data_IF_688696251336
#
_entry.id   IF_688696251336
#
_cell.length_a   1.000
_cell.length_b   1.000
_cell.length_c   1.000
_cell.angle_alpha   90.00
_cell.angle_beta   90.00
_cell.angle_gamma   90.00
#
_symmetry.space_group_name_H-M   'P 1'
#
loop_
_entity.id
_entity.type
_entity.pdbx_description
1 polymer ?
#
# COMPACT_ATOMS: atom_id res chain seq x y z
N UNK A 1 -12.29 8.32 -12.09
CA UNK A 1 -11.68 9.42 -12.24
C UNK A 1 -10.87 8.75 -13.89
N UNK A 2 -10.51 9.10 -14.60
CA UNK A 2 -9.62 8.92 -15.65
C UNK A 2 -8.24 9.58 -15.11
N UNK A 3 -7.20 8.05 -15.38
CA UNK A 3 -5.99 8.47 -14.56
C UNK A 3 -4.75 8.61 -15.69
N UNK A 4 -4.89 8.76 -17.02
CA UNK A 4 -3.99 9.78 -17.99
C UNK A 4 -3.42 10.99 -17.68
N UNK A 5 -2.63 11.65 -17.57
CA UNK A 5 -1.97 12.63 -17.18
C UNK A 5 -1.84 12.80 -15.66
N UNK A 6 -2.89 11.95 -14.57
CA UNK A 6 -2.92 12.32 -13.14
C UNK A 6 -1.44 11.81 -12.60
N UNK A 7 -1.13 12.74 -11.67
CA UNK A 7 0.06 12.43 -10.56
C UNK A 7 -0.81 11.70 -9.50
N UNK A 8 -0.04 10.47 -9.40
CA UNK A 8 -0.02 9.17 -8.72
C UNK A 8 1.05 8.73 -7.55
N UNK A 9 1.05 9.62 -6.12
CA UNK A 9 1.90 8.56 -5.53
C UNK A 9 1.90 7.23 -5.17
N UNK A 10 2.82 6.67 -5.20
CA UNK A 10 2.64 5.10 -4.65
C UNK A 10 3.79 4.76 -3.32
N UNK A 11 3.75 4.76 -2.23
CA UNK A 11 4.64 4.12 -0.97
C UNK A 11 4.89 2.88 -0.68
N UNK A 12 6.42 2.40 -1.17
CA UNK A 12 6.60 0.97 -1.30
C UNK A 12 6.55 0.61 -2.74
N UNK A 13 6.67 1.29 -3.32
CA UNK A 13 6.80 1.14 -5.00
C UNK A 13 7.96 0.55 -5.42
N UNK A 14 9.29 0.12 -4.82
CA UNK A 14 10.34 -0.71 -4.95
C UNK A 14 10.28 -2.02 -5.60
N UNK A 15 9.00 -2.51 -4.73
CA UNK A 15 9.06 -4.07 -5.36
C UNK A 15 7.42 -4.85 -5.10
N UNK A 16 7.67 -6.15 -5.23
CA UNK A 16 6.34 -6.60 -5.21
C UNK A 16 4.85 -6.19 -5.71
N UNK A 17 3.71 -5.74 -4.79
CA UNK A 17 2.02 -5.11 -5.16
C UNK A 17 2.83 -3.53 -5.12
N UNK A 18 3.39 -3.29 -4.57
CA UNK A 18 3.48 -1.72 -5.09
C UNK A 18 4.41 -1.54 -6.73
N UNK A 19 5.27 -2.14 -6.97
CA UNK A 19 5.74 -2.39 -8.22
C UNK A 19 4.96 -2.66 -9.34
N UNK A 20 3.50 -3.77 -8.84
CA UNK A 20 3.24 -4.04 -10.10
C UNK A 20 1.81 -2.68 -10.45
N UNK A 21 1.50 -2.24 -9.11
CA UNK A 21 0.45 -1.25 -9.21
C UNK A 21 1.41 0.14 -10.10
N UNK A 22 2.67 0.24 -10.01
CA UNK A 22 3.48 1.20 -10.69
C UNK A 22 3.15 1.03 -11.83
N UNK A 23 3.61 -0.36 -12.45
CA UNK A 23 3.63 -0.86 -13.44
C UNK A 23 1.86 -0.79 -14.62
N UNK A 24 1.11 -1.11 -13.86
CA UNK A 24 -0.46 -0.91 -14.51
C UNK A 24 -0.79 0.51 -14.79
N UNK A 25 -0.84 1.28 -13.48
CA UNK A 25 -0.58 2.96 -13.59
C UNK A 25 -0.12 3.70 -14.65
N UNK A 26 1.35 3.48 -14.97
CA UNK A 26 2.19 3.56 -15.79
C UNK A 26 1.72 3.02 -17.55
N UNK A 27 1.16 2.38 -17.59
CA UNK A 27 0.88 1.64 -18.37
C UNK A 27 -0.47 2.37 -19.51
N UNK A 28 -0.86 2.97 -17.99
CA UNK A 28 -2.37 3.80 -18.76
C UNK A 28 -2.35 5.02 -18.46
N UNK A 29 -0.82 5.44 -18.55
CA UNK A 29 -0.88 6.63 -18.57
C UNK A 29 -0.40 7.82 -17.82
N UNK A 30 -0.39 7.07 -16.38
CA UNK A 30 -0.35 8.14 -15.00
C UNK A 30 0.74 8.48 -14.76
N UNK A 31 1.24 9.95 -14.65
CA UNK A 31 2.34 10.43 -14.15
C UNK A 31 2.91 10.14 -12.19
N UNK A 32 3.46 9.06 -12.04
CA UNK A 32 4.28 8.51 -10.93
C UNK A 32 4.86 9.11 -10.07
N UNK A 33 4.79 9.30 -8.98
CA UNK A 33 5.81 9.75 -8.22
C UNK A 33 6.09 8.67 -7.17
N UNK A 34 7.11 7.60 -7.16
CA UNK A 34 7.60 6.35 -6.55
C UNK A 34 8.56 6.48 -5.15
N UNK A 35 8.13 5.81 -3.93
CA UNK A 35 8.29 6.30 -2.79
C UNK A 35 8.98 4.91 -2.03
N UNK A 36 10.01 5.02 -1.84
CA UNK A 36 10.85 3.44 -1.24
C UNK A 36 11.61 4.10 -0.68
N UNK A 37 12.19 3.16 0.57
CA UNK A 37 13.79 3.46 1.31
C UNK A 37 14.77 2.82 0.51
N UNK A 38 14.36 2.03 -0.33
CA UNK A 38 15.40 1.63 -1.48
C UNK A 38 15.63 2.38 -2.83
N UNK A 39 17.01 2.67 -2.96
CA UNK A 39 16.97 3.27 -4.34
C UNK A 39 17.40 2.38 -5.80
N UNK A 40 17.68 1.51 -5.19
CA UNK A 40 18.18 0.49 -6.75
C UNK A 40 16.97 -0.30 -6.85
N UNK A 41 15.68 -0.84 -5.87
CA UNK A 41 14.11 -1.26 -6.24
C UNK A 41 13.25 -0.13 -6.71
N UNK A 42 13.56 1.43 -6.87
CA UNK A 42 12.90 1.93 -7.63
C UNK A 42 13.42 2.00 -8.80
N UNK A 43 14.78 2.56 -9.08
CA UNK A 43 14.92 2.81 -10.50
C UNK A 43 14.70 1.13 -11.36
N UNK A 44 15.10 -0.05 -10.51
CA UNK A 44 14.38 -1.04 -11.31
C UNK A 44 13.33 -0.85 -11.93
N UNK A 45 11.93 -0.44 -10.96
CA UNK A 45 10.66 -0.22 -11.25
C UNK A 45 10.43 0.70 -11.76
N UNK A 46 11.45 1.85 -11.96
CA UNK A 46 11.07 3.68 -13.10
C UNK A 46 11.21 2.50 -14.24
N UNK A 47 12.96 1.57 -14.64
CA UNK A 47 13.41 1.61 -15.62
C UNK A 47 12.28 0.30 -16.52
N UNK A 48 11.32 -0.51 -15.39
CA UNK A 48 10.29 -1.34 -16.19
C UNK A 48 8.82 -0.47 -16.66
N UNK A 49 8.55 0.81 -15.90
CA UNK A 49 7.58 1.62 -16.06
C UNK A 49 7.44 2.18 -17.54
N UNK A 50 9.31 2.65 -18.02
CA UNK A 50 9.80 3.57 -18.78
C UNK A 50 9.31 2.63 -20.12
N UNK A 51 10.14 0.98 -19.76
CA UNK A 51 10.04 0.32 -21.02
C UNK A 51 8.45 -0.13 -21.33
N UNK A 52 7.73 0.15 -20.57
CA UNK A 52 6.64 -0.06 -20.98
C UNK A 52 5.77 1.02 -22.38
N UNK A 53 6.33 2.19 -22.36
CA UNK A 53 5.66 3.10 -23.08
C UNK A 53 6.25 4.19 -24.13
N UNK A 54 7.02 3.20 -25.21
CA UNK A 54 7.70 3.87 -26.18
C UNK A 54 6.73 4.94 -26.81
N UNK A 55 6.40 5.60 -26.19
CA UNK A 55 5.61 7.19 -26.92
C UNK A 55 5.42 8.31 -26.22
N UNK A 56 5.67 8.39 -24.56
CA UNK A 56 6.01 9.14 -24.01
C UNK A 56 7.23 9.95 -23.12
N UNK A 57 7.13 11.24 -23.33
CA UNK A 57 8.74 11.27 -22.87
C UNK A 57 9.16 10.83 -21.34
N UNK A 58 10.17 9.82 -21.62
CA UNK A 58 10.13 8.76 -20.74
C UNK A 58 10.81 9.63 -18.89
N UNK A 59 11.16 10.86 -19.49
CA UNK A 59 11.95 11.38 -18.11
C UNK A 59 10.58 11.89 -17.59
N UNK A 60 9.57 12.63 -17.82
CA UNK A 60 8.32 12.98 -17.10
C UNK A 60 7.43 12.15 -16.36
N UNK A 61 7.73 10.91 -16.75
CA UNK A 61 6.53 9.55 -16.59
C UNK A 61 6.75 9.38 -15.19
N UNK A 62 8.22 9.63 -14.38
CA UNK A 62 8.33 8.56 -13.62
C UNK A 62 9.15 9.44 -12.64
N UNK A 63 9.22 10.10 -11.27
CA UNK A 63 10.50 10.69 -10.68
C UNK A 63 10.02 9.70 -9.34
N UNK A 64 11.72 9.57 -8.97
CA UNK A 64 11.62 8.81 -7.94
C UNK A 64 12.17 9.33 -6.65
N UNK A 65 11.12 9.08 -5.17
CA UNK A 65 11.43 9.67 -4.28
C UNK A 65 12.41 8.86 -3.10
N UNK A 66 13.03 8.59 -2.81
CA UNK A 66 13.81 7.79 -1.53
C UNK A 66 13.75 8.60 -0.64
N UNK A 67 13.13 7.93 0.31
CA UNK A 67 12.18 8.09 1.69
C UNK A 67 11.90 7.02 2.55
N UNK A 68 12.40 7.39 3.92
CA UNK A 68 12.48 6.59 5.43
C UNK A 68 10.71 7.04 5.60
N UNK A 69 9.70 6.54 5.33
CA UNK A 69 8.30 6.70 5.43
C UNK A 69 7.86 6.72 6.79
N UNK A 70 8.35 6.03 7.70
CA UNK A 70 9.01 6.39 9.44
C UNK A 70 9.07 7.50 9.72
N UNK A 71 9.80 8.21 8.99
CA UNK A 71 10.53 9.45 9.22
C UNK A 71 9.20 10.96 8.90
N UNK A 72 8.28 10.97 9.76
CA UNK A 72 7.03 12.31 9.78
C UNK A 72 8.49 13.65 8.84
N UNK A 73 9.73 14.23 9.29
CA UNK A 73 10.14 15.35 8.38
C UNK A 73 10.77 14.90 7.22
N UNK A 74 11.15 13.39 6.46
CA UNK A 74 11.46 12.95 5.57
C UNK A 74 10.08 13.10 4.49
N UNK A 75 9.23 12.56 5.21
CA UNK A 75 7.17 12.58 4.46
C UNK A 75 6.99 13.87 4.55
N UNK A 76 7.32 15.02 4.97
CA UNK A 76 6.99 16.78 4.68
C UNK A 76 7.94 16.95 3.63
N UNK A 77 8.93 16.53 3.58
CA UNK A 77 10.11 16.81 3.03
C UNK A 77 9.94 16.47 1.36
N UNK A 78 9.48 15.33 1.33
CA UNK A 78 9.32 14.48 -0.11
C UNK A 78 7.73 15.00 -0.87
N UNK A 79 6.70 15.03 0.06
CA UNK A 79 5.65 15.63 -0.40
C UNK A 79 5.55 17.47 -0.87
N UNK A 80 6.82 18.17 -0.37
CA UNK A 80 6.63 19.44 -0.65
C UNK A 80 7.65 19.32 -1.74
N UNK A 81 8.74 18.20 -2.36
CA UNK A 81 9.20 18.00 -3.63
C UNK A 81 8.43 17.86 -4.44
N UNK A 82 7.49 16.94 -4.61
CA UNK A 82 6.47 16.55 -5.05
C UNK A 82 5.28 17.71 -5.53
N UNK A 83 5.08 18.48 -4.58
CA UNK A 83 4.45 19.87 -4.97
C UNK A 83 5.28 20.98 -5.85
N UNK A 84 6.88 20.82 -5.54
CA UNK A 84 7.37 21.64 -6.32
C UNK A 84 7.62 21.30 -7.66
N UNK A 85 7.38 19.94 -7.94
CA UNK A 85 7.75 19.32 -9.37
C UNK A 85 6.44 19.21 -10.11
N UNK A 86 5.39 18.74 -9.41
CA UNK A 86 3.80 18.73 -10.07
C UNK A 86 3.09 19.75 -10.10
N UNK A 87 2.93 20.32 -8.90
CA UNK A 87 2.04 21.47 -8.54
C UNK A 87 1.23 20.67 -8.38
N UNK A 88 0.07 19.84 -8.07
CA UNK A 88 -0.67 18.99 -8.01
C UNK A 88 -0.36 17.28 -7.72
N UNK A 89 -1.53 17.40 -6.62
CA UNK A 89 -1.78 15.80 -6.65
C UNK A 89 -2.93 14.92 -6.67
N UNK A 90 -3.41 13.89 -7.70
CA UNK A 90 -4.46 13.22 -8.18
C UNK A 90 -4.83 12.15 -7.26
N UNK A 91 -3.85 11.11 -6.98
CA UNK A 91 -3.64 9.98 -6.63
C UNK A 91 -2.55 10.07 -5.39
N UNK A 92 -2.74 8.95 -4.12
CA UNK A 92 -2.23 8.47 -3.38
C UNK A 92 -2.77 6.81 -2.96
N UNK A 93 -1.20 5.85 -3.14
CA UNK A 93 -1.90 4.61 -2.77
C UNK A 93 -0.57 4.42 -1.78
N UNK A 94 -1.07 3.87 -0.27
CA UNK A 94 -0.16 3.87 1.10
C UNK A 94 -0.31 2.01 0.73
N UNK A 95 0.73 1.62 0.04
CA UNK A 95 1.08 0.12 -0.19
C UNK A 95 2.38 -0.02 0.69
N UNK A 96 3.24 1.07 1.56
CA UNK A 96 4.09 0.65 2.11
C UNK A 96 4.16 -0.57 3.48
N UNK A 97 4.70 -1.52 3.82
CA UNK A 97 4.18 -1.88 4.72
C UNK A 97 5.53 -3.55 5.06
N UNK A 98 5.65 -3.56 6.31
CA UNK A 98 6.29 -5.02 6.61
C UNK A 98 5.31 -5.81 7.75
N UNK A 99 6.11 -6.96 7.91
CA UNK A 99 5.68 -8.19 8.42
C UNK A 99 6.94 -8.58 9.88
N UNK A 100 6.31 -8.55 11.04
CA UNK A 100 7.27 -8.67 11.92
C UNK A 100 6.45 -9.60 12.93
N UNK A 101 6.34 -10.86 12.05
CA UNK A 101 5.08 -12.15 13.09
C UNK A 101 6.02 -12.62 14.70
N UNK A 102 5.64 -12.58 15.31
CA UNK A 102 5.61 -13.02 16.78
C UNK A 102 4.32 -13.29 17.47
N UNK A 103 4.43 -14.70 18.77
CA UNK A 103 3.44 -15.05 19.13
C UNK A 103 3.36 -13.89 20.50
N UNK A 104 2.27 -13.82 21.15
CA UNK A 104 2.15 -12.95 21.95
C UNK A 104 3.03 -12.96 23.21
N UNK A 105 2.49 -14.50 23.43
CA UNK A 105 3.51 -15.08 24.54
C UNK A 105 4.11 -17.00 23.97
N UNK A 106 4.90 -17.26 24.41
CA UNK A 106 5.54 -18.36 23.94
C UNK A 106 5.75 -19.11 25.41
N UNK A 107 5.34 -20.26 25.67
CA UNK A 107 4.95 -21.35 26.64
C UNK A 107 5.82 -22.32 26.60
N UNK A 108 6.53 -23.28 27.46
CA UNK A 108 7.06 -24.15 27.08
C UNK A 108 7.55 -25.27 28.69
N UNK A 109 6.53 -26.45 28.64
CA UNK A 109 6.90 -27.11 30.28
C UNK A 109 6.23 -26.17 31.49
N UNK A 110 5.34 -25.28 31.27
CA UNK A 110 5.01 -24.24 32.53
C UNK A 110 5.64 -22.81 32.45
N UNK A 111 7.01 -22.54 31.81
CA UNK A 111 7.84 -21.43 31.61
C UNK A 111 7.58 -21.04 30.73
N UNK A 112 7.62 -19.59 30.91
CA UNK A 112 7.82 -18.46 29.97
C UNK A 112 9.25 -18.21 29.31
N UNK A 113 9.16 -18.89 27.90
CA UNK A 113 10.08 -18.83 26.87
C UNK A 113 10.51 -17.33 26.27
N UNK A 114 9.34 -16.66 25.59
CA UNK A 114 9.14 -15.70 24.76
C UNK A 114 7.66 -14.85 25.26
N UNK A 115 7.76 -13.61 24.94
CA UNK A 115 7.08 -12.99 24.86
C UNK A 115 7.59 -11.85 23.58
N UNK A 116 6.07 -11.07 22.58
CA UNK A 116 6.01 -10.11 21.89
C UNK A 116 6.59 -8.72 22.73
N UNK A 117 7.89 -8.76 21.99
CA UNK A 117 8.60 -7.28 22.43
C UNK A 117 8.42 -6.02 22.03
N UNK A 118 8.21 -5.06 22.96
CA UNK A 118 7.38 -3.50 22.63
C UNK A 118 8.17 -3.03 21.10
N UNK A 119 9.76 -3.19 21.12
CA UNK A 119 10.26 -2.93 19.89
C UNK A 119 9.57 -4.02 18.65
N UNK A 120 9.21 -4.95 19.24
CA UNK A 120 8.29 -5.58 17.67
C UNK A 120 7.21 -5.17 17.29
N UNK A 121 6.44 -4.97 18.37
CA UNK A 121 5.02 -4.50 18.24
C UNK A 121 5.22 -2.73 17.47
N UNK A 122 6.55 -2.39 17.85
CA UNK A 122 6.61 -0.25 17.55
C UNK A 122 6.89 -0.47 15.86
N UNK A 123 7.51 -1.39 16.11
CA UNK A 123 8.51 -1.00 13.99
C UNK A 123 6.94 -1.93 13.43
N UNK A 124 6.25 -2.66 13.81
CA UNK A 124 5.10 -2.71 12.48
C UNK A 124 3.94 -1.70 12.77
N UNK A 125 3.82 -0.93 13.81
CA UNK A 125 2.86 0.28 13.68
C UNK A 125 3.85 1.41 13.17
N UNK A 126 4.81 1.74 13.61
CA UNK A 126 5.23 2.88 12.57
C UNK A 126 5.54 2.68 11.49
N UNK A 127 5.75 1.32 10.99
CA UNK A 127 5.67 1.42 9.17
C UNK A 127 4.23 1.07 8.39
N UNK A 128 3.40 0.90 9.61
CA UNK A 128 2.43 0.63 7.99
C UNK A 128 1.07 1.12 9.06
N UNK A 129 0.85 1.58 10.03
CA UNK A 129 -0.14 2.82 10.69
C UNK A 129 0.38 4.06 10.37
N UNK A 130 1.21 4.27 11.66
CA UNK A 130 1.63 5.92 11.15
C UNK A 130 1.92 6.09 9.71
N UNK A 131 2.79 5.77 9.20
CA UNK A 131 3.23 5.74 7.80
C UNK A 131 2.05 5.67 6.93
N UNK A 132 1.20 5.20 6.97
CA UNK A 132 -0.33 5.19 6.18
C UNK A 132 -0.87 6.98 6.34
N UNK A 133 -0.52 7.48 8.17
CA UNK A 133 -1.82 8.49 8.54
C UNK A 133 -0.48 9.34 7.79
N UNK A 134 0.97 9.36 7.79
CA UNK A 134 1.38 11.09 7.71
C UNK A 134 1.57 11.22 6.04
N UNK A 135 1.69 10.10 5.36
CA UNK A 135 1.78 10.09 3.73
C UNK A 135 0.04 10.39 3.45
N UNK A 136 -0.97 10.27 3.77
CA UNK A 136 -2.43 10.21 3.81
C UNK A 136 -2.35 11.82 4.24
N UNK A 137 -1.81 12.65 5.51
CA UNK A 137 -2.11 13.64 5.54
C UNK A 137 -1.54 14.44 5.10
N UNK A 138 -0.62 14.33 4.60
CA UNK A 138 -0.02 15.28 3.40
C UNK A 138 -0.21 15.32 2.29
N UNK A 139 -0.97 13.88 1.65
CA UNK A 139 -1.49 13.87 0.16
C UNK A 139 -2.98 14.53 0.62
N UNK A 140 -3.70 14.24 1.43
CA UNK A 140 -4.65 15.02 1.42
C UNK A 140 -4.64 16.56 1.38
N UNK A 141 -3.51 16.79 1.97
CA UNK A 141 -3.50 18.19 1.97
C UNK A 141 -3.04 19.03 0.82
N UNK A 142 -2.29 18.16 0.10
CA UNK A 142 -2.03 18.88 -1.56
C UNK A 142 -3.10 18.14 -2.66
N UNK A 143 -3.77 17.31 -2.10
CA UNK A 143 -4.88 17.46 -3.06
C UNK A 143 -6.05 18.04 -2.84
N UNK A 144 -6.13 18.54 -1.57
CA UNK A 144 -7.52 19.84 -1.01
C UNK A 144 -6.63 20.84 -1.41
N UNK A 145 -5.32 21.43 -1.60
CA UNK A 145 -5.11 22.57 -1.88
C UNK A 145 -4.99 22.78 -3.53
N UNK A 146 -4.76 21.61 -4.31
CA UNK A 146 -4.83 21.58 -5.75
C UNK A 146 -6.58 21.60 -6.19
N UNK A 147 -7.31 21.22 -5.56
CA UNK A 147 -8.80 22.08 -5.73
C UNK A 147 -9.62 20.73 -6.83
N UNK A 148 -8.78 19.67 -6.88
CA UNK A 148 -8.62 19.58 -8.36
C UNK A 148 -9.64 18.00 -7.62
N UNK A 149 -10.11 17.49 -6.61
CA UNK A 149 -10.36 16.19 -6.00
C UNK A 149 -9.31 15.37 -5.82
N UNK A 150 -9.43 14.30 -5.79
CA UNK A 150 -8.67 12.64 -5.73
C UNK A 150 -8.99 11.28 -5.16
N UNK A 151 -8.16 10.42 -5.06
CA UNK A 151 -8.15 9.64 -4.69
C UNK A 151 -6.88 8.77 -3.54
N UNK A 152 -7.33 8.34 -2.57
CA UNK A 152 -6.66 7.57 -1.37
C UNK A 152 -7.17 6.47 -1.19
N UNK A 153 -6.15 5.78 -1.48
CA UNK A 153 -6.14 4.18 -1.51
C UNK A 153 -5.23 3.43 -0.50
N UNK A 154 -5.72 2.41 0.41
CA UNK A 154 -4.86 2.50 1.63
C UNK A 154 -4.98 0.91 1.68
N UNK A 155 -3.51 0.06 1.33
CA UNK A 155 -3.45 -1.03 1.35
C UNK A 155 -3.72 -1.84 3.05
N UNK A 156 -4.69 -2.28 3.11
CA UNK A 156 -4.72 -3.21 4.20
C UNK A 156 -4.58 -4.81 4.30
N UNK A 157 -5.24 -5.92 5.18
CA UNK A 157 -5.06 -7.06 4.94
C UNK A 157 -6.47 -7.67 5.59
N UNK A 158 -6.68 -8.86 5.29
CA UNK A 158 -7.77 -9.38 5.61
C UNK A 158 -7.29 -9.85 7.00
N UNK A 159 -5.82 -9.96 7.34
CA UNK A 159 -5.32 -10.11 8.78
C UNK A 159 -5.72 -8.87 9.88
N UNK A 160 -6.11 -7.87 9.46
CA UNK A 160 -7.36 -7.10 10.12
C UNK A 160 -8.15 -7.30 10.55
N UNK A 161 -8.84 -8.57 10.51
CA UNK A 161 -9.37 -9.27 11.43
C UNK A 161 -9.37 -10.14 12.57
N UNK A 162 -7.87 -10.44 13.02
CA UNK A 162 -6.82 -10.93 13.55
C UNK A 162 -6.53 -12.14 12.66
N UNK A 163 -5.40 -12.51 13.34
CA UNK A 163 -4.15 -13.58 13.01
C UNK A 163 -3.65 -14.21 13.57
N UNK A 164 -3.15 -15.61 14.00
CA UNK A 164 -2.38 -16.17 14.78
C UNK A 164 -0.83 -15.67 15.05
N UNK A 165 -0.16 -15.37 15.67
CA UNK A 165 1.32 -14.50 15.92
C UNK A 165 1.18 -13.09 15.11
N UNK A 166 0.37 -12.44 14.44
CA UNK A 166 0.16 -10.97 14.15
C UNK A 166 -0.38 -10.19 15.07
N UNK A 167 -0.37 -10.23 16.37
CA UNK A 167 -0.61 -9.21 16.98
C UNK A 167 -0.50 -7.51 16.80
N UNK A 168 0.63 -7.39 16.55
CA UNK A 168 0.92 -5.73 15.93
C UNK A 168 0.62 -5.82 14.48
N UNK A 169 1.08 -6.16 13.59
CA UNK A 169 0.35 -6.75 12.25
C UNK A 169 -0.63 -6.08 11.91
N UNK A 170 -2.20 -7.27 12.37
CA UNK A 170 -3.18 -7.35 12.53
C UNK A 170 -3.99 -5.93 12.96
N UNK A 171 -3.42 -5.44 14.44
CA UNK A 171 -3.77 -4.17 14.86
C UNK A 171 -3.70 -3.12 13.98
N UNK A 172 -2.45 -2.89 13.29
CA UNK A 172 -1.95 -1.87 12.23
C UNK A 172 -3.09 -1.75 11.29
N UNK A 173 -3.35 -3.34 10.75
CA UNK A 173 -4.25 -3.45 8.90
C UNK A 173 -5.66 -2.79 9.67
N UNK A 174 -6.23 -3.12 10.88
CA UNK A 174 -7.43 -2.78 11.39
C UNK A 174 -7.30 -1.54 11.72
N UNK A 175 -6.47 -0.64 11.94
CA UNK A 175 -6.24 0.83 11.93
C UNK A 175 -6.44 1.46 11.05
N UNK A 176 -5.42 0.39 9.75
CA UNK A 176 -5.57 1.27 8.37
C UNK A 176 -7.15 1.21 7.77
N UNK A 177 -7.76 -0.30 7.94
CA UNK A 177 -9.22 -0.01 7.54
C UNK A 177 -10.06 1.05 7.88
N UNK A 178 -9.75 1.54 9.58
CA UNK A 178 -10.75 2.69 10.29
C UNK A 178 -10.38 4.05 9.50
N UNK A 179 -9.23 4.21 9.53
CA UNK A 179 -8.98 5.51 8.71
C UNK A 179 -9.25 5.61 7.26
N UNK A 180 -9.64 4.66 6.35
CA UNK A 180 -10.39 4.55 5.65
C UNK A 180 -11.60 5.03 5.36
N UNK A 181 -12.28 4.39 6.47
CA UNK A 181 -13.97 5.39 6.72
C UNK A 181 -13.97 6.17 7.38
N UNK A 182 -12.98 7.24 8.26
CA UNK A 182 -12.88 8.44 8.84
C UNK A 182 -12.48 9.43 7.70
N UNK A 183 -11.23 9.08 6.98
CA UNK A 183 -11.13 9.82 6.07
C UNK A 183 -11.93 10.09 4.83
N UNK A 184 -12.48 8.94 4.49
CA UNK A 184 -13.79 9.41 3.47
C UNK A 184 -14.88 10.63 3.87
N UNK A 185 -15.01 10.52 4.77
CA UNK A 185 -16.05 11.45 5.83
C UNK A 185 -15.45 12.69 6.07
N UNK A 186 -14.66 12.60 6.33
CA UNK A 186 -13.69 13.95 6.47
C UNK A 186 -13.13 14.55 4.92
N UNK A 187 -13.09 14.05 3.81
CA UNK A 187 -11.95 14.36 2.88
C UNK A 187 -13.21 14.94 2.22
N UNK A 188 -14.27 14.00 2.21
CA UNK A 188 -15.83 14.12 0.69
C UNK A 188 -16.00 16.04 0.81
N UNK A 189 -15.74 16.76 1.37
CA UNK A 189 -15.82 18.21 1.07
C UNK A 189 -15.12 18.71 0.11
N UNK A 190 -13.81 17.97 0.03
CA UNK A 190 -12.49 18.30 -0.66
C UNK A 190 -12.92 17.39 -2.24
N UNK A 191 -13.97 16.73 -2.47
CA UNK A 191 -14.18 16.23 -3.65
C UNK A 191 -13.05 15.21 -3.52
N UNK A 192 -12.27 14.67 -2.63
CA UNK A 192 -11.23 13.18 -2.15
C UNK A 192 -11.69 12.12 -1.89
N UNK A 193 -12.23 10.94 -2.65
CA UNK A 193 -12.66 9.86 -2.06
C UNK A 193 -11.37 9.00 -1.66
N UNK A 194 -11.93 8.19 -0.54
CA UNK A 194 -10.79 7.34 0.03
C UNK A 194 -11.71 5.73 0.19
N UNK A 195 -10.48 4.74 -0.18
CA UNK A 195 -11.12 3.07 -0.48
C UNK A 195 -10.04 2.97 0.19
N UNK A 196 -10.13 1.48 0.43
CA UNK A 196 -9.49 0.47 1.31
C UNK A 196 -9.05 -1.04 0.35
N UNK A 197 -7.98 -1.67 0.10
CA UNK A 197 -7.52 -2.78 -0.27
C UNK A 197 -7.64 -3.83 1.11
N UNK A 198 -8.04 -4.83 0.88
CA UNK A 198 -7.56 -6.12 2.01
C UNK A 198 -7.28 -7.05 1.10
N UNK A 199 -5.67 -7.54 0.62
CA UNK A 199 -5.52 -8.48 0.00
C UNK A 199 -5.45 -9.51 1.35
N UNK A 200 -5.57 -11.04 0.69
CA UNK A 200 -5.66 -11.96 1.36
C UNK A 200 -3.96 -12.43 0.67
N UNK A 201 -3.59 -13.66 0.27
CA UNK A 201 -2.26 -14.14 0.29
C UNK A 201 -1.50 -13.85 -1.00
N UNK A 202 -0.85 -13.48 -1.39
CA UNK A 202 -0.35 -12.88 -2.67
C UNK A 202 0.65 -13.50 -3.12
N UNK A 203 1.28 -13.68 -4.66
CA UNK A 203 2.29 -14.59 -4.59
C UNK A 203 3.45 -13.06 -5.00
N UNK A 204 4.43 -13.22 -3.41
CA UNK A 204 5.45 -12.22 -3.82
C UNK A 204 6.59 -12.89 -3.11
N UNK A 205 7.57 -12.16 -3.26
CA UNK A 205 9.18 -12.33 -2.32
C UNK A 205 8.81 -12.90 -1.02
N UNK A 206 7.95 -12.54 -0.68
CA UNK A 206 7.56 -12.75 1.00
C UNK A 206 6.97 -13.97 1.29
N UNK A 207 6.02 -14.28 0.34
CA UNK A 207 5.39 -16.42 0.21
C UNK A 207 6.31 -16.94 -0.21
N UNK A 208 7.16 -16.38 -1.33
CA UNK A 208 8.04 -17.32 -1.95
C UNK A 208 9.25 -17.94 -1.19
N UNK A 209 9.63 -17.26 -0.14
CA UNK A 209 10.15 -17.52 1.65
C UNK A 209 9.80 -18.57 2.25
N UNK A 210 8.81 -18.89 1.69
CA UNK A 210 7.80 -20.09 2.73
C UNK A 210 8.29 -21.69 2.32
N UNK A 211 8.09 -22.30 3.41
CA UNK A 211 8.41 -23.92 3.06
C UNK A 211 7.15 -24.41 2.31
N UNK A 212 7.58 -25.17 1.12
CA UNK A 212 6.40 -25.96 -0.06
C UNK A 212 5.11 -26.71 0.99
N UNK A 213 5.50 -27.22 2.09
CA UNK A 213 4.09 -27.54 2.83
C UNK A 213 3.52 -26.64 3.25
N UNK A 214 3.79 -25.46 3.96
CA UNK A 214 2.67 -24.95 4.43
C UNK A 214 2.10 -23.72 3.38
N UNK A 215 2.98 -23.35 2.20
CA UNK A 215 2.54 -23.25 0.82
C UNK A 215 1.30 -23.76 0.71
N UNK A 216 1.06 -25.07 0.26
CA UNK A 216 0.08 -25.89 0.03
C UNK A 216 -0.63 -26.25 1.23
N UNK A 217 -0.67 -25.70 2.33
CA UNK A 217 -1.80 -25.85 3.06
C UNK A 217 -2.54 -24.60 2.78
N UNK A 218 -1.47 -23.50 2.82
CA UNK A 218 -2.51 -22.02 2.82
C UNK A 218 -3.21 -22.24 1.28
N UNK A 219 -2.96 -22.24 0.35
CA UNK A 219 -3.41 -22.91 -0.87
C UNK A 219 -4.65 -23.27 -0.94
N UNK A 220 -4.78 -24.35 0.07
CA UNK A 220 -5.93 -25.41 0.08
C UNK A 220 -6.99 -24.71 0.92
N UNK A 221 -6.69 -23.70 1.62
CA UNK A 221 -7.14 -22.61 2.61
C UNK A 221 -7.92 -21.93 1.40
N UNK A 222 -7.62 -21.75 0.65
CA UNK A 222 -7.90 -20.48 -0.45
C UNK A 222 -9.56 -20.91 -0.92
N UNK A 223 -10.49 -20.44 -1.65
CA UNK A 223 -11.72 -21.21 -1.53
C UNK A 223 -11.59 -21.36 -3.73
N UNK A 224 -10.85 -20.15 -3.79
CA UNK A 224 -10.40 -19.74 -5.04
C UNK A 224 -9.33 -20.88 -5.60
N UNK A 225 -8.26 -21.09 -4.80
CA UNK A 225 -7.18 -22.54 -5.16
C UNK A 225 -6.62 -22.43 -5.58
N UNK A 226 -5.77 -20.94 -5.92
CA UNK A 226 -4.51 -20.23 -5.89
C UNK A 226 -4.20 -19.26 -5.18
N UNK A 227 -2.75 -18.77 -5.50
CA UNK A 227 -2.96 -17.34 -4.44
C UNK A 227 -3.00 -16.20 -5.43
N UNK A 228 -3.10 -14.98 -5.13
CA UNK A 228 -3.56 -13.97 -5.95
C UNK A 228 -1.87 -13.10 -6.50
N UNK A 229 -2.27 -12.65 -7.46
CA UNK A 229 -1.44 -12.01 -8.38
C UNK A 229 -1.25 -10.73 -8.25
N UNK A 230 -0.31 -10.45 -8.48
CA UNK A 230 -0.28 -8.65 -7.72
C UNK A 230 -0.72 -7.93 -8.54
N UNK A 231 -0.74 -8.57 -9.89
CA UNK A 231 -1.71 -7.69 -11.02
C UNK A 231 -3.57 -7.82 -10.77
N UNK A 232 -3.58 -8.88 -10.31
CA UNK A 232 -4.84 -8.74 -9.65
C UNK A 232 -5.41 -7.47 -8.73
N UNK A 233 -4.39 -7.00 -8.07
CA UNK A 233 -3.93 -5.88 -6.73
C UNK A 233 -4.23 -4.77 -7.66
N UNK A 234 -3.16 -4.58 -8.46
CA UNK A 234 -3.14 -3.32 -9.53
C UNK A 234 -4.76 -3.23 -10.22
N UNK A 235 -5.26 -4.15 -11.19
CA UNK A 235 -6.46 -3.98 -11.55
C UNK A 235 -7.54 -3.62 -10.62
N UNK A 236 -7.39 -4.26 -9.61
CA UNK A 236 -8.30 -3.44 -8.45
C UNK A 236 -8.35 -2.33 -8.32
N UNK A 237 -6.88 -1.92 -8.25
CA UNK A 237 -6.79 -0.10 -7.73
C UNK A 237 -7.29 0.15 -9.19
N UNK A 238 -7.01 0.23 -10.09
CA UNK A 238 -7.19 0.86 -11.49
C UNK A 238 -8.67 0.77 -11.49
N UNK A 239 -9.56 -0.08 -11.10
CA UNK A 239 -11.06 -0.13 -10.90
C UNK A 239 -11.53 0.75 -9.93
N UNK A 240 -11.12 1.10 -8.60
CA UNK A 240 -11.43 2.31 -8.15
C UNK A 240 -11.04 3.72 -8.48
N UNK A 241 -9.99 3.89 -9.08
CA UNK A 241 -9.87 5.01 -9.79
C UNK A 241 -11.06 5.15 -10.60
N UNK A 242 -11.34 4.04 -11.33
CA UNK A 242 -12.14 4.33 -12.44
C UNK A 242 -13.90 4.25 -12.57
N UNK A 243 -13.90 3.69 -10.91
CA UNK A 243 -15.57 4.07 -10.48
C UNK A 243 -16.02 4.83 -9.46
N UNK A 244 -16.11 6.32 -9.68
CA UNK A 244 -15.87 7.45 -8.90
C UNK A 244 -17.27 7.20 -7.64
N UNK A 245 -18.04 6.46 -7.68
CA UNK A 245 -19.03 5.98 -6.74
C UNK A 245 -18.44 5.50 -5.69
N UNK A 246 -17.39 4.97 -5.50
CA UNK A 246 -16.41 4.33 -4.14
C UNK A 246 -15.59 4.81 -2.98
N UNK A 247 -16.24 5.40 -2.12
CA UNK A 247 -15.67 5.86 -1.08
C UNK A 247 -16.05 5.26 0.04
N UNK A 248 -15.21 5.15 1.13
CA UNK A 248 -15.22 4.64 2.59
C UNK A 248 -15.62 3.38 2.83
N UNK A 249 -15.05 2.73 1.70
CA UNK A 249 -15.11 0.61 2.06
C UNK A 249 -14.08 0.11 1.31
N UNK A 250 -13.89 -0.47 1.80
CA UNK A 250 -12.58 -2.04 1.67
C UNK A 250 -13.13 -2.84 0.78
N UNK A 251 -12.20 -2.86 -0.27
CA UNK A 251 -12.56 -4.44 -0.70
C UNK A 251 -11.46 -5.46 -0.97
N UNK A 252 -12.21 -6.79 0.02
CA UNK A 252 -11.49 -7.58 -0.02
C UNK A 252 -11.06 -8.87 -0.83
N UNK A 253 -9.67 -8.46 -1.41
CA UNK A 253 -9.07 -9.29 -2.39
C UNK A 253 -8.25 -10.62 -2.15
N UNK A 254 -9.21 -11.45 -1.50
CA UNK A 254 -8.88 -12.65 -0.78
C UNK A 254 -9.01 -14.11 -1.75
N UNK A 255 -9.56 -14.09 -2.24
CA UNK A 255 -10.27 -15.56 -3.00
C UNK A 255 -10.84 -16.12 -2.05
N UNK A 256 -11.74 -15.79 -1.30
CA UNK A 256 -12.81 -16.21 -0.25
C UNK A 256 -12.07 -16.63 1.04
N UNK A 257 -10.64 -16.94 1.13
CA UNK A 257 -10.03 -16.75 2.03
C UNK A 257 -10.50 -16.45 3.66
N UNK A 258 -10.94 -16.93 4.95
CA UNK A 258 -11.00 -16.50 6.02
C UNK A 258 -10.28 -17.17 7.10
N UNK A 259 -9.48 -15.77 7.92
CA UNK A 259 -8.42 -16.27 8.98
C UNK A 259 -9.35 -16.21 9.96
#
# INVERSE_FOLDING_TARGET
>A
MDIKDKVIVITGAGRGLGRAIALALGAQGATLALLDINRADLEATAALVRSQNDQCDQDSQCELFVCNVASEAEVESVFAGIKERFGVLHGLINCAGILRDGMLIKVKEGELVEKMTLAQWQSVIDVNLTVTFLCGREGAALMAQGGQGGVIINISSIARAGNIGQSNYAASKAGVASLVVTWARELARHGIRVMGIAPGVFATDMTAAMKPEAMARMQQAIPVGTLGEAQQLAETVSFIFANDYLSGRMIELDGGLRL
#
